data_IF_366370176085
#
_entry.id   IF_366370176085
#
_cell.length_a   1.000
_cell.length_b   1.000
_cell.length_c   1.000
_cell.angle_alpha   90.00
_cell.angle_beta   90.00
_cell.angle_gamma   90.00
#
_symmetry.space_group_name_H-M   'P 1'
#
loop_
_entity.id
_entity.type
_entity.pdbx_description
1 polymer ?
#
# COMPACT_ATOMS: atom_id res chain seq x y z
N UNK A 1 12.30 -29.60 0.33
CA UNK A 1 12.18 -28.98 -1.13
C UNK A 1 11.10 -27.96 -1.05
N UNK A 2 11.22 -26.47 -1.24
CA UNK A 2 10.14 -25.49 -1.04
C UNK A 2 9.41 -25.79 -2.27
N UNK A 3 8.34 -26.04 -2.06
CA UNK A 3 7.20 -25.75 -2.91
C UNK A 3 6.78 -24.08 -3.41
N UNK A 4 7.60 -23.89 -4.75
CA UNK A 4 7.17 -22.86 -5.44
C UNK A 4 5.47 -22.36 -5.59
N UNK A 5 5.51 -21.29 -5.03
CA UNK A 5 4.02 -20.86 -4.83
C UNK A 5 3.43 -21.08 -6.32
N UNK A 6 2.52 -21.70 -6.89
CA UNK A 6 1.70 -21.37 -8.38
C UNK A 6 1.16 -20.14 -8.33
N UNK A 7 2.11 -19.29 -8.69
CA UNK A 7 1.73 -17.76 -9.16
C UNK A 7 2.47 -16.80 -9.55
N UNK A 8 2.07 -15.72 -9.81
CA UNK A 8 3.07 -14.52 -9.94
C UNK A 8 3.97 -13.93 -8.74
N UNK A 9 5.63 -14.22 -8.46
CA UNK A 9 6.12 -14.27 -7.93
C UNK A 9 7.07 -12.73 -7.42
N UNK A 10 7.03 -12.46 -8.97
CA UNK A 10 7.38 -10.89 -9.38
C UNK A 10 6.34 -10.03 -10.10
N UNK A 11 6.07 -8.72 -9.37
CA UNK A 11 5.32 -7.89 -10.76
C UNK A 11 5.67 -6.59 -10.45
N UNK A 12 5.46 -5.82 -11.56
CA UNK A 12 5.36 -4.66 -11.82
C UNK A 12 3.74 -4.07 -12.31
N UNK A 13 3.46 -3.33 -11.78
CA UNK A 13 2.16 -2.47 -12.09
C UNK A 13 2.63 -1.34 -12.71
N UNK A 14 1.81 -0.44 -13.45
CA UNK A 14 1.58 0.98 -13.77
C UNK A 14 0.00 1.06 -14.12
N UNK A 15 -0.70 1.79 -12.95
CA UNK A 15 -1.74 2.60 -13.73
C UNK A 15 -2.09 4.30 -13.65
N UNK A 16 -2.88 4.52 -14.26
CA UNK A 16 -2.98 5.75 -14.75
C UNK A 16 -4.04 6.06 -14.44
N UNK A 17 -4.65 7.09 -13.63
CA UNK A 17 -5.70 7.47 -13.07
C UNK A 17 -6.74 9.04 -14.03
N UNK A 18 -7.57 8.55 -14.28
CA UNK A 18 -8.29 9.90 -15.20
C UNK A 18 -8.14 11.27 -14.60
N UNK A 19 -7.66 11.47 -13.51
CA UNK A 19 -7.18 12.55 -12.52
C UNK A 19 -5.55 12.76 -12.98
N UNK A 20 -4.65 12.23 -13.84
CA UNK A 20 -3.56 12.48 -13.73
C UNK A 20 -2.66 12.05 -12.88
N UNK A 21 -3.28 10.87 -12.37
CA UNK A 21 -2.42 10.78 -10.97
C UNK A 21 -1.78 9.21 -11.68
N UNK A 22 -0.56 8.90 -11.04
CA UNK A 22 0.20 7.40 -11.80
C UNK A 22 0.70 6.71 -10.51
N UNK A 23 0.39 5.66 -10.79
CA UNK A 23 0.87 4.54 -9.91
C UNK A 23 1.86 3.36 -9.94
N UNK A 24 3.00 3.23 -9.20
CA UNK A 24 3.43 1.81 -9.94
C UNK A 24 3.63 1.25 -8.28
N UNK A 25 3.56 -0.36 -8.81
CA UNK A 25 3.55 -1.52 -7.48
C UNK A 25 4.36 -2.10 -8.39
N UNK A 26 5.51 -2.44 -7.33
CA UNK A 26 6.29 -3.42 -7.25
C UNK A 26 6.59 -4.55 -6.42
N UNK A 27 6.13 -5.57 -6.67
CA UNK A 27 5.61 -6.28 -5.66
C UNK A 27 7.05 -7.74 -5.90
N UNK A 28 7.63 -8.30 -4.99
CA UNK A 28 7.99 -9.16 -5.16
C UNK A 28 8.80 -10.10 -3.87
N UNK A 29 8.24 -11.25 -4.10
CA UNK A 29 8.03 -12.51 -2.83
C UNK A 29 9.30 -12.86 -2.82
N UNK A 30 10.39 -13.15 -3.81
CA UNK A 30 11.65 -14.28 -4.08
C UNK A 30 12.91 -13.19 -3.38
N UNK A 31 12.33 -11.65 -2.55
CA UNK A 31 13.45 -10.96 -2.61
C UNK A 31 14.65 -11.89 -1.58
N UNK A 32 15.35 -11.85 -1.30
CA UNK A 32 16.50 -12.28 -0.24
C UNK A 32 17.62 -11.72 0.22
N UNK A 33 17.65 -10.51 0.26
CA UNK A 33 18.26 -9.78 0.51
C UNK A 33 17.77 -9.19 1.81
N UNK A 34 17.13 -9.74 2.42
CA UNK A 34 16.78 -9.46 4.35
C UNK A 34 15.81 -8.69 4.81
N UNK A 35 15.77 -7.44 4.08
CA UNK A 35 14.63 -6.46 4.06
C UNK A 35 13.27 -7.22 3.93
N UNK A 36 12.98 -6.94 5.61
CA UNK A 36 11.63 -7.38 5.84
C UNK A 36 10.68 -6.03 5.62
N UNK A 37 10.50 -5.27 5.11
CA UNK A 37 8.59 -4.47 5.09
C UNK A 37 8.63 -4.10 3.28
N UNK A 38 8.29 -3.35 3.68
CA UNK A 38 7.12 -2.83 2.02
C UNK A 38 8.10 -1.39 2.53
N UNK A 39 8.08 -0.50 1.24
CA UNK A 39 8.74 0.88 1.23
C UNK A 39 7.51 1.39 -0.01
N UNK A 40 6.90 2.95 0.43
CA UNK A 40 6.34 3.16 -0.24
C UNK A 40 6.57 4.71 -0.62
N UNK A 41 6.26 5.53 -1.18
CA UNK A 41 6.57 6.96 -1.64
C UNK A 41 5.39 7.74 -2.67
N UNK A 42 4.67 8.69 -2.01
CA UNK A 42 4.30 9.83 -3.32
C UNK A 42 4.08 10.79 -3.01
N UNK A 43 4.42 11.30 -4.02
CA UNK A 43 5.00 12.77 -4.59
C UNK A 43 3.49 12.97 -5.03
N UNK A 44 3.33 15.01 -4.56
CA UNK A 44 2.44 15.59 -4.93
C UNK A 44 3.19 17.10 -5.25
N UNK A 45 2.06 18.20 -5.55
CA UNK A 45 2.84 19.57 -5.99
C UNK A 45 3.66 20.49 -4.49
N UNK A 46 3.12 20.10 -3.75
CA UNK A 46 3.38 20.79 -2.55
C UNK A 46 3.87 19.78 -1.00
N UNK A 47 5.10 18.41 -2.15
CA UNK A 47 5.93 17.87 -1.16
C UNK A 47 5.54 16.21 -1.13
N UNK A 48 6.38 15.23 -0.46
CA UNK A 48 6.58 14.19 -1.30
C UNK A 48 6.31 13.34 0.31
N UNK A 49 5.71 12.48 0.45
CA UNK A 49 6.07 11.56 1.69
C UNK A 49 6.55 9.87 1.27
N UNK A 50 6.97 9.45 2.15
CA UNK A 50 7.58 8.22 2.08
C UNK A 50 8.07 7.52 3.09
N UNK A 51 8.21 6.25 3.64
CA UNK A 51 8.13 5.61 4.45
C UNK A 51 8.19 3.99 4.14
N UNK A 52 8.18 3.22 5.36
CA UNK A 52 8.14 1.93 5.23
C UNK A 52 6.60 1.01 5.82
N UNK A 53 6.71 -0.30 5.83
CA UNK A 53 5.50 -0.55 6.38
C UNK A 53 5.80 -2.54 6.88
N UNK A 54 6.56 -2.25 8.02
CA UNK A 54 7.01 -3.44 8.81
C UNK A 54 6.37 -4.66 8.43
N UNK A 55 5.26 -5.32 7.60
CA UNK A 55 4.68 -5.88 7.79
C UNK A 55 4.47 -7.18 8.92
N UNK A 56 4.12 -8.44 8.56
CA UNK A 56 4.52 -9.32 9.40
C UNK A 56 5.59 -10.11 10.14
N UNK A 57 6.63 -9.33 9.41
CA UNK A 57 8.16 -9.98 9.66
C UNK A 57 8.06 -9.44 11.18
N UNK A 58 9.08 -10.84 12.08
CA UNK A 58 9.45 -10.58 13.28
C UNK A 58 7.79 -10.36 14.40
N UNK A 59 6.72 -10.33 13.95
CA UNK A 59 5.67 -10.32 14.82
C UNK A 59 5.59 -11.67 16.18
N UNK A 60 5.40 -11.21 17.32
CA UNK A 60 5.18 -9.84 17.91
C UNK A 60 6.28 -8.77 17.79
N UNK A 61 7.40 -9.39 17.53
CA UNK A 61 8.98 -7.82 17.70
C UNK A 61 8.77 -7.01 17.11
N UNK A 62 7.98 -6.89 15.37
CA UNK A 62 8.27 -6.50 14.65
C UNK A 62 8.35 -4.94 14.62
N UNK A 63 9.12 -4.18 13.98
CA UNK A 63 9.65 -2.91 13.74
C UNK A 63 8.59 -2.31 13.79
N UNK A 64 8.40 -0.43 13.96
CA UNK A 64 7.44 0.35 13.73
C UNK A 64 7.75 0.88 12.71
N UNK A 65 6.51 1.34 12.23
CA UNK A 65 6.14 1.31 10.72
C UNK A 65 7.04 3.33 10.47
N UNK A 66 7.40 3.67 9.25
CA UNK A 66 8.32 5.02 9.32
C UNK A 66 7.48 6.10 8.03
N UNK A 67 7.73 6.86 8.71
CA UNK A 67 6.39 8.30 7.56
C UNK A 67 8.19 9.29 7.54
N UNK A 68 8.37 9.97 6.60
CA UNK A 68 9.27 11.02 6.32
C UNK A 68 8.59 11.84 5.48
N UNK A 69 8.74 13.08 5.84
CA UNK A 69 7.84 14.17 4.67
C UNK A 69 8.99 15.32 4.73
N UNK A 70 8.95 15.65 3.21
CA UNK A 70 9.29 16.94 2.52
C UNK A 70 8.55 17.94 1.55
N UNK A 71 7.94 18.85 2.37
CA UNK A 71 7.19 19.98 1.96
C UNK A 71 7.98 21.46 1.56
N UNK A 72 6.92 21.39 0.58
CA UNK A 72 7.18 23.09 0.06
C UNK A 72 6.55 24.16 0.99
N UNK A 73 5.53 23.51 1.61
CA UNK A 73 4.58 24.74 2.39
C UNK A 73 5.12 24.76 4.02
N UNK A 74 5.42 23.34 4.57
CA UNK A 74 6.01 23.02 5.91
C UNK A 74 7.48 24.03 5.98
N UNK A 75 8.20 24.65 6.37
CA UNK A 75 9.64 24.43 5.95
C UNK A 75 10.93 22.90 6.32
N UNK A 76 11.16 22.66 5.55
CA UNK A 76 11.76 21.06 5.95
C UNK A 76 13.34 21.24 5.48
N UNK A 77 13.89 21.07 5.87
CA UNK A 77 15.24 21.29 5.31
C UNK A 77 15.39 19.71 4.87
N UNK A 78 15.46 19.31 4.24
CA UNK A 78 15.24 17.61 3.75
C UNK A 78 14.09 16.84 3.80
N UNK A 79 13.92 14.99 4.19
CA UNK A 79 13.56 14.90 4.80
C UNK A 79 13.38 14.91 6.32
N UNK A 80 11.88 15.06 6.48
CA UNK A 80 12.07 15.09 8.57
C UNK A 80 10.90 13.99 8.49
N UNK A 81 11.58 13.22 9.46
CA UNK A 81 10.77 11.98 9.97
C UNK A 81 9.52 12.44 11.14
N UNK A 82 8.74 11.87 10.54
CA UNK A 82 7.32 12.03 11.22
C UNK A 82 7.39 10.92 12.42
N UNK A 83 6.61 11.48 13.77
CA UNK A 83 6.67 10.22 14.74
C UNK A 83 5.51 9.28 14.72
N UNK A 84 6.21 8.02 14.56
CA UNK A 84 5.26 7.08 14.57
C UNK A 84 5.61 5.89 15.46
N UNK A 85 4.21 5.37 16.24
CA UNK A 85 4.41 4.38 17.37
C UNK A 85 4.03 3.57 17.29
N UNK A 86 3.43 3.20 16.29
CA UNK A 86 2.43 2.04 15.95
C UNK A 86 3.53 1.32 14.73
N UNK A 87 2.79 0.02 14.85
CA UNK A 87 3.42 -1.52 13.84
C UNK A 87 2.03 -1.57 12.50
N UNK A 88 2.55 -1.53 11.41
CA UNK A 88 1.44 -1.90 10.37
C UNK A 88 0.59 -3.22 10.98
N UNK A 89 1.57 -4.42 11.26
CA UNK A 89 0.86 -5.83 12.12
C UNK A 89 1.28 -5.49 13.59
N UNK A 90 -0.19 -5.63 14.75
CA UNK A 90 -1.59 -5.58 14.09
C UNK A 90 -1.98 -4.33 14.38
N UNK A 91 -1.62 -3.42 14.79
CA UNK A 91 -2.45 -1.63 15.31
C UNK A 91 -3.16 -0.77 14.05
N UNK A 92 -2.58 -1.82 13.01
CA UNK A 92 -3.63 -1.71 11.39
C UNK A 92 -5.20 -2.07 11.32
N UNK A 93 -5.49 -3.19 12.71
CA UNK A 93 -6.20 -3.17 12.65
C UNK A 93 -7.51 -2.34 13.55
N UNK A 94 -6.75 -1.57 14.29
CA UNK A 94 -7.50 -0.60 15.24
C UNK A 94 -8.46 0.21 14.32
N UNK A 95 -7.95 0.49 12.94
CA UNK A 95 -8.61 1.27 12.32
C UNK A 95 -9.63 0.99 11.54
N UNK A 96 -9.31 -0.38 11.40
CA UNK A 96 -10.11 -1.06 9.73
C UNK A 96 -11.21 -1.73 10.81
N UNK A 97 -11.30 -2.23 12.10
CA UNK A 97 -12.18 -2.90 13.15
C UNK A 97 -13.11 -1.68 13.77
N UNK A 98 -12.42 -0.32 14.16
CA UNK A 98 -12.85 1.08 14.64
C UNK A 98 -14.03 1.30 13.61
N UNK A 99 -13.55 1.46 12.02
CA UNK A 99 -14.08 1.95 11.02
C UNK A 99 -16.05 0.85 10.81
N UNK A 100 -15.63 -0.31 11.22
CA UNK A 100 -16.78 -0.90 10.83
C UNK A 100 -17.89 -0.56 12.22
N UNK A 101 -17.15 -0.77 13.54
CA UNK A 101 -17.96 -0.40 14.61
C UNK A 101 -18.59 0.80 14.62
N UNK A 102 -18.16 1.98 13.89
CA UNK A 102 -18.72 3.12 13.78
C UNK A 102 -19.71 3.33 13.06
N UNK A 103 -19.92 2.51 11.60
CA UNK A 103 -20.79 2.28 10.76
C UNK A 103 -21.91 1.89 10.83
N UNK A 104 -21.89 0.53 12.19
CA UNK A 104 -22.62 -0.15 12.66
C UNK A 104 -23.23 1.04 13.69
N UNK A 105 -22.78 1.48 14.59
CA UNK A 105 -23.44 2.63 15.64
C UNK A 105 -24.00 3.70 15.28
N UNK A 106 -23.55 4.33 14.30
CA UNK A 106 -23.86 5.56 12.96
C UNK A 106 -24.83 5.81 12.27
N UNK A 107 -25.17 4.22 11.81
CA UNK A 107 -25.24 4.30 10.08
C UNK A 107 -24.86 4.55 9.39
N UNK A 108 -23.63 5.26 9.61
CA UNK A 108 -22.67 5.99 8.26
C UNK A 108 -22.26 5.15 7.36
N UNK A 109 -21.23 5.44 6.55
CA UNK A 109 -20.94 4.50 5.19
C UNK A 109 -19.45 3.82 5.72
N UNK A 110 -19.10 2.33 5.72
CA UNK A 110 -18.18 1.81 5.82
C UNK A 110 -16.92 1.71 4.74
N UNK A 111 -16.04 2.88 5.30
CA UNK A 111 -14.75 2.25 4.46
C UNK A 111 -14.72 1.03 4.30
N UNK A 112 -13.82 0.65 3.19
CA UNK A 112 -13.68 -0.73 2.49
C UNK A 112 -14.88 -1.75 2.58
N UNK A 113 -15.77 -1.19 1.96
CA UNK A 113 -17.02 -1.92 2.10
C UNK A 113 -17.06 -3.00 0.34
N UNK A 114 -17.56 -3.78 0.14
CA UNK A 114 -17.23 -4.76 -0.52
C UNK A 114 -18.13 -4.54 -1.86
N UNK A 115 -18.70 -3.08 -2.35
CA UNK A 115 -18.95 -2.10 -3.41
C UNK A 115 -17.55 -1.73 -3.78
N UNK A 116 -16.75 -1.07 -2.42
CA UNK A 116 -15.81 -0.54 -3.26
C UNK A 116 -14.29 -1.57 -3.63
N UNK A 117 -14.64 -2.64 -2.81
CA UNK A 117 -13.44 -3.66 -3.16
C UNK A 117 -13.39 -4.40 -4.21
N UNK A 118 -14.95 -4.57 -5.21
CA UNK A 118 -15.31 -4.75 -6.27
C UNK A 118 -14.10 -3.97 -7.72
N UNK A 119 -14.05 -2.85 -7.47
CA UNK A 119 -13.24 -1.68 -7.67
C UNK A 119 -11.33 -2.38 -7.84
N UNK A 120 -11.27 -2.78 -7.17
CA UNK A 120 -9.60 -3.52 -6.75
C UNK A 120 -9.56 -4.70 -7.28
N UNK A 121 -10.69 -5.89 -7.61
CA UNK A 121 -11.11 -6.94 -8.08
C UNK A 121 -10.86 -6.70 -9.54
N UNK A 122 -11.47 -5.80 -10.18
CA UNK A 122 -11.69 -5.20 -11.63
C UNK A 122 -9.88 -4.38 -11.53
N UNK A 123 -9.25 -3.45 -11.15
CA UNK A 123 -8.03 -3.23 -11.33
C UNK A 123 -6.96 -4.74 -11.53
N UNK A 124 -7.05 -5.63 -10.33
CA UNK A 124 -6.16 -6.21 -10.56
C UNK A 124 -6.53 -7.82 -11.46
N UNK A 125 -7.50 -7.80 -11.89
CA UNK A 125 -8.21 -8.74 -13.44
C UNK A 125 -8.01 -7.87 -14.29
N UNK A 126 -7.96 -6.34 -14.68
CA UNK A 126 -6.89 -5.82 -15.82
C UNK A 126 -5.65 -6.14 -15.99
N UNK A 127 -4.68 -6.14 -15.02
CA UNK A 127 -3.44 -6.03 -14.78
C UNK A 127 -2.75 -7.55 -15.21
N UNK A 128 -3.71 -8.62 -15.53
CA UNK A 128 -4.17 -10.30 -15.44
C UNK A 128 -3.59 -9.84 -16.96
N UNK A 129 -5.47 -9.17 -17.46
CA UNK A 129 -5.18 -9.13 -18.85
C UNK A 129 -4.48 -8.32 -19.88
N UNK A 130 -3.39 -7.50 -19.06
CA UNK A 130 -2.34 -6.73 -19.78
C UNK A 130 -1.15 -7.53 -19.87
N UNK A 131 -0.72 -7.94 -18.95
CA UNK A 131 0.31 -9.38 -18.42
C UNK A 131 0.52 -10.11 -19.65
N UNK A 132 -1.34 -10.62 -19.96
CA UNK A 132 -1.31 -11.26 -21.01
C UNK A 132 -1.31 -11.19 -22.42
N UNK A 133 -1.33 -10.14 -22.85
CA UNK A 133 -1.65 -9.57 -23.95
C UNK A 133 -0.56 -8.70 -24.32
N UNK A 134 0.06 -7.71 -23.56
CA UNK A 134 1.10 -7.31 -23.28
C UNK A 134 0.79 -5.73 -24.39
N UNK A 135 -0.44 -5.29 -23.73
CA UNK A 135 -0.93 -3.84 -23.92
C UNK A 135 -1.99 -3.59 -22.58
N UNK A 136 -2.12 -2.04 -22.45
CA UNK A 136 -2.69 -1.65 -21.51
C UNK A 136 -4.13 -1.90 -21.60
N UNK A 137 -4.95 -1.85 -20.71
CA UNK A 137 -6.49 -2.03 -20.57
C UNK A 137 -6.79 -0.86 -19.68
N UNK A 138 -8.11 -0.38 -20.38
CA UNK A 138 -9.08 0.71 -19.61
C UNK A 138 -9.90 -0.51 -18.49
N UNK A 139 -10.26 0.37 -17.63
CA UNK A 139 -11.28 0.29 -16.04
C UNK A 139 -12.71 0.90 -16.64
#
# INVERSE_FOLDING_TARGET
SGQFPKGETRTISTALYKSGVTSVVHANHVNRGGDNYAEYRIDGDKGSIRGTLGLLYDYPNGRVDTIEINSSVIPTDGWLPYPVTTRWFPDAFIGTMGSVMESICTGGPLRSSVAENVGTLKMVEALYKSMDSGKSVDL
#
